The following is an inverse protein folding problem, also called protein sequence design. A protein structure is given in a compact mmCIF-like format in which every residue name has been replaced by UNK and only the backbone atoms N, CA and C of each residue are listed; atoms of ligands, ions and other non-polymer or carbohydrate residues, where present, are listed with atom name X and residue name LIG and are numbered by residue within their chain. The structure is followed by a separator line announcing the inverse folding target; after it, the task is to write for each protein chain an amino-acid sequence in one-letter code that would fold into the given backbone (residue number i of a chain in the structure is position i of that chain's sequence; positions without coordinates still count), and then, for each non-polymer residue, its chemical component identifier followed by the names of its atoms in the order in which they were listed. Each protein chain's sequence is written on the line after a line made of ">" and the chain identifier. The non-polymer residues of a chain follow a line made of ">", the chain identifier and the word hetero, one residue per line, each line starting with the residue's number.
data_IF_313201969208
#
_entry.id   IF_313201969208
#
_cell.length_a   1.000
_cell.length_b   1.000
_cell.length_c   1.000
_cell.angle_alpha   90.00
_cell.angle_beta   90.00
_cell.angle_gamma   90.00
#
_symmetry.space_group_name_H-M   'P 1'
#
loop_
_entity.id
_entity.type
_entity.pdbx_description
1 polymer ?
#
# COMPACT_ATOMS: atom_id res chain seq x y z
N UNK A 1 -10.75 2.44 -19.22
CA UNK A 1 -11.48 1.99 -17.88
C UNK A 1 -12.16 0.66 -17.64
N UNK A 2 -11.50 -0.53 -17.82
CA UNK A 2 -12.13 -1.85 -17.76
C UNK A 2 -13.03 -1.86 -16.80
N UNK A 3 -13.64 -2.59 -16.67
CA UNK A 3 -15.39 -2.59 -15.86
C UNK A 3 -15.20 -4.10 -15.05
N UNK A 4 -13.86 -4.48 -14.56
CA UNK A 4 -13.77 -5.53 -14.25
C UNK A 4 -15.08 -6.06 -12.85
N UNK A 5 -15.98 -6.83 -12.83
CA UNK A 5 -16.68 -7.59 -12.27
C UNK A 5 -15.84 -8.61 -11.21
N UNK A 6 -15.50 -8.27 -10.03
CA UNK A 6 -15.04 -9.63 -9.44
C UNK A 6 -16.40 -9.97 -8.66
N UNK A 7 -16.41 -11.32 -8.00
CA UNK A 7 -17.35 -12.12 -7.06
C UNK A 7 -16.47 -12.67 -5.73
N UNK A 8 -16.61 -12.36 -4.91
CA UNK A 8 -15.99 -13.03 -3.11
C UNK A 8 -16.58 -13.88 -2.70
N UNK A 9 -16.20 -14.88 -2.28
CA UNK A 9 -17.24 -15.48 -1.33
C UNK A 9 -16.98 -15.33 0.10
N UNK A 10 -17.38 -14.71 1.09
CA UNK A 10 -17.00 -14.24 2.21
C UNK A 10 -17.89 -15.18 3.53
N UNK A 11 -17.20 -15.21 4.70
CA UNK A 11 -18.56 -15.73 5.83
C UNK A 11 -19.69 -14.45 5.91
N UNK A 12 -20.86 -14.76 6.49
CA UNK A 12 -21.82 -13.95 6.61
C UNK A 12 -21.38 -13.01 7.56
N UNK A 13 -20.58 -13.54 8.61
CA UNK A 13 -20.58 -12.25 9.61
C UNK A 13 -19.62 -11.19 9.04
N UNK A 14 -18.84 -11.27 8.33
CA UNK A 14 -17.78 -10.15 7.35
C UNK A 14 -18.83 -9.28 6.33
N UNK A 15 -19.68 -10.04 5.92
CA UNK A 15 -20.47 -9.48 5.00
C UNK A 15 -21.36 -8.41 5.80
N UNK A 16 -22.10 -8.64 7.18
CA UNK A 16 -22.75 -8.06 8.16
C UNK A 16 -22.38 -7.18 8.59
N UNK A 17 -20.95 -6.95 8.53
CA UNK A 17 -20.21 -6.04 9.22
C UNK A 17 -19.93 -5.42 8.19
N UNK A 18 -19.52 -4.94 6.84
CA UNK A 18 -19.44 -4.52 6.29
C UNK A 18 -20.58 -3.65 5.58
N UNK A 19 -21.78 -4.27 5.63
CA UNK A 19 -23.04 -3.37 5.36
C UNK A 19 -23.24 -2.65 6.02
N UNK A 20 -22.87 -3.23 7.88
CA UNK A 20 -22.81 -2.01 8.79
C UNK A 20 -21.76 -0.55 8.53
N UNK A 21 -20.37 -0.76 8.09
CA UNK A 21 -19.70 0.29 7.57
C UNK A 21 -20.24 0.80 6.49
N UNK A 22 -21.14 0.05 5.71
CA UNK A 22 -21.70 0.87 4.78
C UNK A 22 -22.75 1.89 5.08
N UNK A 23 -23.72 1.73 5.95
CA UNK A 23 -24.38 2.19 6.38
C UNK A 23 -23.57 3.38 7.52
N UNK A 24 -23.07 3.35 8.27
CA UNK A 24 -21.99 4.54 8.96
C UNK A 24 -21.60 5.43 8.49
N UNK A 25 -20.95 4.85 6.94
CA UNK A 25 -19.98 5.70 6.21
C UNK A 25 -21.08 6.71 4.94
N UNK A 26 -22.07 5.92 4.90
CA UNK A 26 -23.31 6.80 3.97
C UNK A 26 -22.80 5.99 2.50
N UNK A 27 -22.41 5.32 2.60
CA UNK A 27 -21.70 4.43 1.22
C UNK A 27 -23.44 3.97 0.68
N UNK A 28 -23.27 3.91 -0.76
CA UNK A 28 -24.66 3.47 -1.56
C UNK A 28 -24.66 2.02 -1.66
N UNK A 29 -23.58 1.07 -1.46
CA UNK A 29 -23.65 -0.33 -1.37
C UNK A 29 -22.45 -0.78 -0.50
N UNK A 30 -22.46 -2.20 -0.23
CA UNK A 30 -21.16 -2.50 -0.18
C UNK A 30 -20.05 -2.66 -0.62
N UNK A 31 -20.46 -2.45 -2.24
CA UNK A 31 -18.98 -2.90 -2.82
C UNK A 31 -18.42 -1.48 -3.10
N UNK A 32 -19.05 -0.12 -2.70
CA UNK A 32 -18.29 1.12 -2.50
C UNK A 32 -17.30 0.77 -1.15
N UNK A 33 -18.05 0.49 -0.39
CA UNK A 33 -17.35 0.44 1.13
C UNK A 33 -16.26 -0.27 0.62
N UNK A 34 -16.58 -1.56 0.44
CA UNK A 34 -15.05 -2.60 0.21
C UNK A 34 -14.15 -1.74 -1.48
N UNK A 35 -14.32 -1.22 -2.12
CA UNK A 35 -13.48 -0.16 -2.51
C UNK A 35 -12.73 0.53 -2.53
N UNK A 36 -13.49 0.97 -1.30
CA UNK A 36 -12.91 2.51 -0.56
C UNK A 36 -11.72 2.19 0.39
N UNK A 37 -12.19 0.87 1.00
CA UNK A 37 -11.20 0.18 1.99
C UNK A 37 -10.10 0.28 1.24
N UNK A 38 -10.10 -0.75 0.29
CA UNK A 38 -9.04 -1.19 -0.61
C UNK A 38 -8.23 -0.38 -1.15
N UNK A 39 -9.05 0.38 -1.60
CA UNK A 39 -7.81 1.86 -1.91
C UNK A 39 -7.38 2.43 -1.13
N UNK A 40 -7.76 2.59 0.08
CA UNK A 40 -6.74 3.43 1.20
C UNK A 40 -6.03 2.36 1.56
N UNK A 41 -6.19 1.00 1.78
CA UNK A 41 -5.23 -0.15 1.79
C UNK A 41 -3.63 0.10 0.85
N UNK A 42 -4.27 -0.33 -0.59
CA UNK A 42 -3.37 0.13 -1.83
C UNK A 42 -2.70 1.35 -1.60
N UNK A 43 -3.07 2.70 -1.21
CA UNK A 43 -2.05 3.66 -1.18
C UNK A 43 -1.27 3.86 0.07
N UNK A 44 -1.76 3.37 1.14
CA UNK A 44 -1.11 3.11 1.99
C UNK A 44 0.29 2.31 1.67
N UNK A 45 -0.04 0.97 1.01
CA UNK A 45 1.25 -0.40 0.41
C UNK A 45 1.91 0.41 -0.57
N UNK A 46 1.80 1.27 -1.21
CA UNK A 46 2.46 2.17 -2.22
C UNK A 46 3.17 3.35 -1.18
N UNK A 47 2.47 4.07 -0.49
CA UNK A 47 3.00 5.00 0.34
C UNK A 47 4.42 4.53 1.12
N UNK A 48 3.93 3.31 2.07
CA UNK A 48 5.48 2.06 2.38
C UNK A 48 6.70 1.83 1.41
N UNK A 49 6.14 1.29 0.04
CA UNK A 49 6.89 0.63 -0.50
C UNK A 49 7.69 1.65 -1.15
N UNK A 50 7.40 3.24 -1.38
CA UNK A 50 8.05 3.96 -1.65
C UNK A 50 8.90 4.99 -0.80
N UNK A 51 8.45 4.61 0.25
CA UNK A 51 9.23 5.39 1.61
C UNK A 51 10.51 3.97 1.81
N UNK A 52 10.42 3.16 1.30
CA UNK A 52 11.53 1.88 1.66
C UNK A 52 12.19 2.06 0.12
N UNK A 53 11.77 2.75 -0.38
CA UNK A 53 13.14 3.01 -1.62
C UNK A 53 13.62 4.23 -1.76
N UNK A 54 12.86 5.27 -0.69
CA UNK A 54 13.67 6.45 -0.25
C UNK A 54 14.86 6.50 0.49
N UNK A 55 14.25 4.91 1.34
CA UNK A 55 15.06 4.62 2.78
C UNK A 55 16.57 3.95 1.87
N UNK A 56 16.38 3.58 1.20
CA UNK A 56 17.27 3.57 -0.38
C UNK A 56 18.33 4.17 -0.84
N UNK A 57 17.72 5.44 -0.70
CA UNK A 57 18.78 6.66 -1.47
C UNK A 57 19.63 7.00 -0.33
N UNK A 58 19.38 7.07 1.08
CA UNK A 58 20.47 6.88 2.06
C UNK A 58 21.62 5.76 2.37
N UNK A 59 21.23 4.71 2.18
CA UNK A 59 21.92 3.62 2.18
C UNK A 59 22.58 3.44 0.93
N UNK A 60 22.58 4.02 -0.45
CA UNK A 60 23.38 4.31 -1.34
C UNK A 60 24.20 5.56 -1.43
N UNK A 61 23.84 6.53 -0.77
CA UNK A 61 24.78 7.72 -0.76
C UNK A 61 25.48 7.22 0.69
N UNK A 62 25.59 6.21 2.05
CA UNK A 62 26.45 5.00 2.63
C UNK A 62 27.55 4.67 1.94
N UNK A 63 26.72 3.83 1.24
CA UNK A 63 27.75 2.95 0.25
C UNK A 63 29.02 3.71 -0.61
N UNK A 64 28.07 4.77 -1.31
CA UNK A 64 29.34 5.41 -1.81
C UNK A 64 29.99 6.07 -1.07
N UNK A 65 30.17 6.65 0.34
CA UNK A 65 30.67 7.10 1.09
C UNK A 65 31.80 5.75 1.41
N UNK A 66 31.28 4.92 1.72
CA UNK A 66 32.58 3.58 1.86
C UNK A 66 33.54 3.05 0.54
N UNK A 67 32.64 3.53 -0.27
CA UNK A 67 33.29 2.94 -1.86
C UNK A 67 34.34 3.88 -2.06
N UNK A 68 34.14 5.49 -2.01
CA UNK A 68 35.28 6.72 -1.62
C UNK A 68 36.25 6.46 -0.61
N UNK A 69 35.85 6.00 0.27
CA UNK A 69 36.77 5.52 1.42
C UNK A 69 37.96 4.65 1.18
N UNK A 70 37.53 4.02 0.49
CA UNK A 70 38.23 2.58 0.51
C UNK A 70 39.26 2.54 -1.21
N UNK A 71 38.75 3.64 -2.15
CA UNK A 71 39.87 4.16 -3.44
C UNK A 71 40.89 4.90 -2.81
N UNK A 72 40.72 5.62 -1.73
CA UNK A 72 42.11 6.22 -1.16
C UNK A 72 42.91 5.69 -0.20
N UNK A 73 42.75 4.34 -0.06
CA UNK A 73 43.89 3.66 0.43
C UNK A 73 44.63 2.38 -0.53
N UNK A 74 44.38 2.34 -1.67
CA UNK A 74 45.49 2.14 -2.77
C UNK A 74 45.90 2.64 -3.35
N UNK A 75 46.66 4.11 -3.03
CA UNK A 75 47.62 5.26 -3.48
C UNK A 75 48.54 5.19 -2.28
#
# INVERSE_FOLDING_TARGET
>A
MNDVIVSVRMPKSLADQLREIAKRHHFMDVSEAVRSILRQKYFQSQAMALDSLTGNESLVAKLKQILEGLDDKHN
#
